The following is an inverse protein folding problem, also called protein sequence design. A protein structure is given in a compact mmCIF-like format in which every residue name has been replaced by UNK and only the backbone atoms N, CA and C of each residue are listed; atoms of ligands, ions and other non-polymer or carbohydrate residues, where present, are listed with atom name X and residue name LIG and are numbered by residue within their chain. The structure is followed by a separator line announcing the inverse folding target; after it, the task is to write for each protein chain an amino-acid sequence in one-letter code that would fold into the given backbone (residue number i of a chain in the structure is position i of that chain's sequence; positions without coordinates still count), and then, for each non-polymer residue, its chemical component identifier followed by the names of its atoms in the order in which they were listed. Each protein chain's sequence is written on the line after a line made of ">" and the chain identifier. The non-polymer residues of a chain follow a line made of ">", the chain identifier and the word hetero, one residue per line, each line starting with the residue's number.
data_IF_216463047257
#
_entry.id   IF_216463047257
#
_cell.length_a   1.000
_cell.length_b   1.000
_cell.length_c   1.000
_cell.angle_alpha   90.00
_cell.angle_beta   90.00
_cell.angle_gamma   90.00
#
_symmetry.space_group_name_H-M   'P 1'
#
loop_
_entity.id
_entity.type
_entity.pdbx_description
1 polymer ?
#
# COMPACT_ATOMS: atom_id res chain seq x y z
N UNK A 1 -25.18 46.09 79.87
CA UNK A 1 -25.86 45.29 78.58
C UNK A 1 -24.85 45.07 77.90
N UNK A 2 -24.33 43.49 77.58
CA UNK A 2 -23.56 43.86 76.61
C UNK A 2 -24.36 42.29 75.53
N UNK A 3 -24.11 42.85 74.36
CA UNK A 3 -24.68 41.37 73.51
C UNK A 3 -23.50 40.66 72.85
N UNK A 4 -23.35 39.58 73.01
CA UNK A 4 -22.19 38.25 72.59
C UNK A 4 -22.92 37.77 71.45
N UNK A 5 -22.64 38.48 70.40
CA UNK A 5 -22.53 37.69 69.23
C UNK A 5 -21.71 36.41 68.79
N UNK A 6 -21.93 35.28 68.90
CA UNK A 6 -21.61 33.90 68.52
C UNK A 6 -21.39 34.17 67.23
N UNK A 7 -20.30 33.83 66.47
CA UNK A 7 -20.05 33.42 64.82
C UNK A 7 -20.35 31.95 65.26
N UNK A 8 -21.17 31.20 64.48
CA UNK A 8 -20.91 30.28 63.76
C UNK A 8 -20.09 29.96 62.85
N UNK A 9 -18.76 29.44 63.10
CA UNK A 9 -17.94 28.86 61.86
C UNK A 9 -18.50 27.39 61.29
N UNK A 10 -18.69 27.48 59.78
CA UNK A 10 -19.10 26.41 59.56
C UNK A 10 -18.39 25.87 58.73
N UNK A 11 -17.67 24.42 58.50
CA UNK A 11 -16.81 24.47 57.76
C UNK A 11 -17.06 23.86 56.02
N UNK A 12 -16.60 24.91 55.26
CA UNK A 12 -16.80 24.42 53.54
C UNK A 12 -16.16 23.31 53.53
N UNK A 13 -17.14 22.02 53.03
CA UNK A 13 -16.83 21.00 52.78
C UNK A 13 -16.74 21.11 50.98
N UNK A 14 -15.20 21.24 50.80
CA UNK A 14 -14.81 21.52 49.22
C UNK A 14 -15.36 20.13 48.39
N UNK A 15 -16.18 19.55 47.83
CA UNK A 15 -16.21 18.51 47.45
C UNK A 15 -15.65 18.60 45.84
N UNK A 16 -14.58 17.58 45.88
CA UNK A 16 -13.57 17.77 44.32
C UNK A 16 -14.01 16.95 43.72
N UNK A 17 -15.10 17.27 42.52
CA UNK A 17 -15.27 16.53 41.74
C UNK A 17 -14.20 16.12 40.99
N UNK A 18 -14.18 14.68 40.52
CA UNK A 18 -13.09 14.18 39.73
C UNK A 18 -13.39 14.88 38.66
N UNK A 19 -12.41 15.62 37.51
CA UNK A 19 -12.34 15.97 36.49
C UNK A 19 -12.33 14.66 35.34
N UNK A 20 -13.31 14.57 34.77
CA UNK A 20 -13.51 13.80 33.76
C UNK A 20 -12.37 14.07 32.52
N UNK A 21 -11.32 13.87 32.90
CA UNK A 21 -10.06 13.77 31.61
C UNK A 21 -10.74 13.43 30.24
N UNK A 22 -11.27 14.22 29.35
CA UNK A 22 -11.86 14.62 28.29
C UNK A 22 -10.52 13.77 27.66
N UNK A 23 -10.95 12.52 26.96
CA UNK A 23 -9.95 11.88 25.75
C UNK A 23 -10.04 12.62 24.96
N UNK A 24 -8.92 13.49 24.56
CA UNK A 24 -9.11 13.99 23.13
C UNK A 24 -7.92 13.08 22.60
N UNK A 25 -9.00 12.42 21.67
CA UNK A 25 -8.57 11.44 20.42
C UNK A 25 -7.44 12.53 19.87
N UNK A 26 -6.11 12.22 19.84
CA UNK A 26 -5.16 13.07 19.09
C UNK A 26 -5.54 12.71 17.87
N UNK A 27 -6.16 13.70 16.76
CA UNK A 27 -6.40 13.47 15.50
C UNK A 27 -5.45 12.50 14.39
N UNK A 28 -5.86 11.32 14.47
CA UNK A 28 -5.10 10.52 13.73
C UNK A 28 -4.81 11.12 12.51
N UNK A 29 -2.96 10.73 12.66
CA UNK A 29 -2.61 11.51 11.14
C UNK A 29 -2.75 11.14 10.28
N UNK A 30 -4.07 12.24 10.02
CA UNK A 30 -4.63 12.00 8.65
C UNK A 30 -3.51 11.96 7.06
N UNK A 31 -2.69 10.74 7.09
CA UNK A 31 -1.67 10.60 6.06
C UNK A 31 -2.53 11.26 4.67
N UNK A 32 -1.57 12.14 4.06
CA UNK A 32 -2.75 13.24 3.06
C UNK A 32 -2.56 12.20 2.04
N UNK A 33 -4.46 11.33 1.64
CA UNK A 33 -4.05 10.51 0.50
C UNK A 33 -4.08 11.27 -0.53
N UNK A 34 -3.14 10.99 -1.27
CA UNK A 34 -2.52 11.32 -2.46
C UNK A 34 -3.88 10.38 -3.97
N UNK A 35 -4.82 11.45 -3.98
CA UNK A 35 -5.57 10.96 -5.11
C UNK A 35 -4.71 10.98 -6.43
N UNK A 36 -5.27 10.00 -6.80
CA UNK A 36 -4.78 9.71 -8.47
C UNK A 36 -5.63 10.27 -9.35
N UNK A 37 -4.95 11.22 -10.23
CA UNK A 37 -5.90 12.35 -10.84
C UNK A 37 -5.80 11.57 -12.32
N UNK A 38 -7.10 11.93 -12.65
CA UNK A 38 -7.55 11.69 -14.43
C UNK A 38 -6.29 12.16 -15.40
N UNK A 39 -5.58 11.33 -16.07
CA UNK A 39 -4.72 11.96 -17.21
C UNK A 39 -4.37 10.64 -18.03
N UNK A 40 -3.54 10.84 -18.59
CA UNK A 40 -2.58 9.85 -19.56
C UNK A 40 -1.12 9.64 -18.68
N UNK A 41 -0.82 8.50 -18.70
CA UNK A 41 0.79 8.32 -18.25
C UNK A 41 1.51 7.38 -19.02
N UNK A 42 2.97 8.37 -19.75
CA UNK A 42 3.61 8.13 -20.86
C UNK A 42 3.86 6.67 -20.46
N UNK A 43 4.52 6.01 -21.41
CA UNK A 43 4.82 4.38 -21.06
C UNK A 43 6.62 4.72 -21.12
N UNK A 44 6.90 3.67 -20.65
CA UNK A 44 8.20 3.51 -19.91
C UNK A 44 9.04 2.55 -20.79
N UNK A 45 10.37 2.54 -21.53
CA UNK A 45 11.40 1.66 -22.00
C UNK A 45 12.49 1.89 -21.19
N UNK A 46 13.52 0.97 -20.61
CA UNK A 46 14.39 1.28 -19.45
C UNK A 46 15.18 1.39 -21.20
N UNK A 47 16.70 2.22 -20.35
CA UNK A 47 17.61 2.77 -21.40
C UNK A 47 18.22 1.56 -21.21
N UNK A 48 19.06 1.23 -22.96
CA UNK A 48 20.16 0.28 -23.44
C UNK A 48 20.15 -1.15 -22.58
N UNK A 49 21.20 -1.58 -22.44
CA UNK A 49 21.22 -2.95 -21.48
C UNK A 49 21.12 -2.76 -20.37
N UNK A 50 20.12 -3.43 -19.62
CA UNK A 50 20.24 -3.46 -17.77
C UNK A 50 20.66 -4.99 -17.52
N UNK A 51 21.21 -5.19 -16.73
CA UNK A 51 21.34 -6.65 -15.62
C UNK A 51 19.79 -5.83 -14.18
N UNK A 52 19.54 -7.44 -13.86
CA UNK A 52 18.52 -7.29 -12.84
C UNK A 52 17.14 -6.61 -13.31
N UNK A 53 16.64 -5.96 -12.68
CA UNK A 53 14.92 -5.40 -13.22
C UNK A 53 15.55 -3.95 -13.19
N UNK A 54 14.67 -3.44 -14.30
CA UNK A 54 14.58 -2.29 -14.37
C UNK A 54 12.64 -2.30 -14.16
N UNK A 55 12.17 -0.97 -13.78
CA UNK A 55 10.56 -0.68 -13.68
C UNK A 55 10.80 0.84 -13.55
N UNK A 56 9.62 1.26 -14.04
CA UNK A 56 8.41 2.88 -14.25
C UNK A 56 7.00 2.70 -13.50
N UNK A 57 6.93 3.04 -11.79
CA UNK A 57 5.92 3.69 -11.17
C UNK A 57 4.74 4.66 -12.66
N UNK A 58 3.50 4.74 -12.94
CA UNK A 58 3.03 5.41 -13.40
C UNK A 58 1.92 6.04 -12.48
N UNK A 59 1.59 5.76 -11.99
CA UNK A 59 0.89 6.23 -10.59
C UNK A 59 0.80 5.38 -9.65
N UNK A 60 0.51 5.66 -7.94
CA UNK A 60 0.19 5.69 -6.99
C UNK A 60 -0.75 6.34 -6.34
N UNK A 61 -1.83 6.02 -5.44
CA UNK A 61 -2.18 6.76 -4.25
C UNK A 61 -3.95 6.16 -4.19
N UNK A 62 -5.17 6.77 -4.62
CA UNK A 62 -6.10 6.61 -3.74
C UNK A 62 -7.49 6.79 -4.94
N UNK A 63 -7.90 6.05 -5.58
CA UNK A 63 -8.98 6.21 -6.48
C UNK A 63 -10.14 7.48 -5.16
N UNK A 64 -10.74 7.83 -6.15
CA UNK A 64 -11.84 9.11 -5.13
C UNK A 64 -13.19 7.74 -4.07
N UNK A 65 -12.84 6.43 -5.19
CA UNK A 65 -13.88 5.47 -3.72
C UNK A 65 -13.35 4.93 -3.07
N UNK A 66 -12.04 5.23 -2.17
CA UNK A 66 -11.38 4.87 -1.07
C UNK A 66 -10.61 3.54 -1.55
N UNK A 67 -10.76 3.59 -3.32
CA UNK A 67 -9.60 2.31 -3.42
C UNK A 67 -8.23 2.17 -3.44
N UNK A 68 -7.24 1.91 -2.74
CA UNK A 68 -6.11 2.40 -3.14
C UNK A 68 -5.63 1.42 -4.44
N UNK A 69 -4.58 1.94 -5.26
CA UNK A 69 -4.12 2.06 -6.64
C UNK A 69 -3.16 1.95 -6.93
N UNK A 70 -2.18 1.19 -7.44
CA UNK A 70 -0.88 1.56 -7.81
C UNK A 70 -0.87 0.31 -9.27
N UNK A 71 0.03 1.31 -10.31
CA UNK A 71 0.08 0.86 -11.87
C UNK A 71 1.86 0.98 -11.92
N UNK A 72 1.99 0.04 -12.31
CA UNK A 72 3.88 -0.08 -12.55
C UNK A 72 3.97 -0.84 -14.08
N UNK A 73 5.29 -0.69 -14.45
CA UNK A 73 5.80 -1.61 -15.60
C UNK A 73 7.02 -2.18 -15.15
N UNK A 74 7.38 -3.18 -15.48
CA UNK A 74 8.70 -3.91 -14.86
C UNK A 74 9.16 -4.70 -15.88
N UNK A 75 10.70 -4.56 -16.11
CA UNK A 75 11.43 -5.00 -17.00
C UNK A 75 12.11 -6.09 -16.05
N UNK A 76 12.67 -7.56 -16.70
CA UNK A 76 13.64 -8.72 -16.60
C UNK A 76 14.92 -9.12 -16.89
N UNK A 77 15.66 -8.59 -16.98
CA UNK A 77 16.59 -9.19 -17.84
C UNK A 77 16.98 -10.45 -17.46
N UNK A 78 17.38 -11.75 -19.00
CA UNK A 78 17.54 -12.69 -18.72
C UNK A 78 18.46 -13.18 -17.65
N UNK A 79 17.98 -14.23 -17.02
CA UNK A 79 18.95 -14.92 -15.55
C UNK A 79 19.10 -13.86 -14.07
N UNK A 80 17.70 -12.65 -14.34
CA UNK A 80 17.79 -12.00 -13.35
C UNK A 80 17.12 -12.93 -12.54
N UNK A 81 17.18 -12.50 -10.90
CA UNK A 81 16.94 -12.90 -9.92
C UNK A 81 15.48 -13.00 -9.83
N UNK A 82 14.33 -13.87 -8.84
CA UNK A 82 13.35 -13.71 -8.78
C UNK A 82 12.94 -12.21 -7.80
N UNK A 83 12.00 -11.72 -8.33
CA UNK A 83 11.51 -11.06 -6.85
C UNK A 83 11.13 -11.62 -5.29
N UNK A 84 11.08 -10.82 -4.43
CA UNK A 84 11.37 -11.51 -3.12
C UNK A 84 10.22 -11.66 -3.17
N UNK A 85 9.93 -13.38 -2.43
CA UNK A 85 8.86 -13.76 -1.91
C UNK A 85 7.72 -12.85 -1.48
N UNK A 86 7.12 -12.68 -1.52
CA UNK A 86 5.75 -11.74 -1.01
C UNK A 86 4.41 -11.80 -0.47
N UNK A 87 3.74 -11.50 0.38
CA UNK A 87 2.03 -11.24 0.11
C UNK A 87 1.69 -9.72 1.11
N UNK A 88 1.18 -9.17 0.19
CA UNK A 88 0.01 -8.09 0.43
C UNK A 88 -1.86 -8.21 0.92
N UNK A 89 -1.69 -7.31 1.63
CA UNK A 89 -3.04 -6.67 1.66
C UNK A 89 -4.10 -6.66 0.75
N UNK A 90 -3.24 -6.03 -0.35
CA UNK A 90 -3.93 -5.49 -1.81
C UNK A 90 -3.92 -6.75 -2.62
N UNK A 91 -4.59 -6.81 -3.64
CA UNK A 91 -4.45 -7.83 -4.99
C UNK A 91 -3.61 -7.00 -6.12
N UNK A 92 -2.81 -8.23 -6.86
CA UNK A 92 -2.12 -7.98 -7.92
C UNK A 92 -2.24 -8.28 -8.91
N UNK A 93 -2.50 -7.68 -9.93
CA UNK A 93 -2.69 -8.15 -11.51
C UNK A 93 -1.54 -7.92 -12.73
N UNK A 94 -1.28 -8.93 -13.13
CA UNK A 94 0.41 -8.92 -14.28
C UNK A 94 -0.59 -9.24 -15.46
N UNK A 95 0.16 -8.28 -16.41
CA UNK A 95 -0.21 -8.63 -17.81
C UNK A 95 1.04 -8.49 -18.63
N UNK A 96 1.54 -9.98 -18.92
CA UNK A 96 2.99 -10.06 -19.65
C UNK A 96 2.96 -9.09 -20.68
N UNK A 97 3.52 -8.08 -21.40
CA UNK A 97 4.02 -7.99 -22.48
C UNK A 97 4.71 -7.96 -23.18
N UNK A 98 5.88 -8.76 -22.76
CA UNK A 98 7.04 -9.17 -24.21
C UNK A 98 7.59 -9.99 -22.83
N UNK A 99 8.23 -11.35 -23.70
CA UNK A 99 8.96 -12.27 -23.45
C UNK A 99 8.20 -13.48 -22.47
N UNK A 100 9.16 -14.56 -21.21
CA UNK A 100 8.17 -15.30 -20.11
C UNK A 100 8.45 -15.17 -19.27
N UNK A 101 7.17 -15.09 -18.60
CA UNK A 101 7.48 -15.39 -16.61
C UNK A 101 7.06 -16.31 -16.18
N UNK A 102 7.84 -16.93 -14.93
CA UNK A 102 6.96 -17.48 -14.15
C UNK A 102 6.49 -16.78 -13.16
N UNK A 103 5.76 -17.32 -13.19
CA UNK A 103 4.62 -16.79 -11.64
C UNK A 103 4.29 -17.76 -10.25
N UNK A 104 4.78 -17.80 -9.37
CA UNK A 104 5.04 -18.06 -8.19
C UNK A 104 3.46 -18.39 -7.26
N UNK A 105 2.42 -18.63 -7.20
CA UNK A 105 1.66 -18.63 -6.66
C UNK A 105 1.22 -19.52 -5.44
N UNK A 106 1.87 -19.02 -4.00
CA UNK A 106 1.01 -20.17 -2.77
C UNK A 106 2.59 -21.55 -2.94
N UNK A 107 3.11 -21.12 -3.97
CA UNK A 107 4.21 -22.44 -3.81
C UNK A 107 3.90 -23.25 -5.14
N UNK A 108 2.88 -22.70 -5.66
CA UNK A 108 2.46 -23.53 -7.68
C UNK A 108 3.37 -22.68 -8.51
N UNK A 109 4.01 -23.16 -9.45
CA UNK A 109 4.22 -22.01 -10.76
C UNK A 109 3.64 -22.18 -11.68
N UNK A 110 3.30 -20.98 -12.34
CA UNK A 110 2.68 -20.66 -13.46
C UNK A 110 3.68 -19.88 -14.84
N UNK A 111 3.39 -20.50 -15.94
CA UNK A 111 4.33 -19.89 -16.73
C UNK A 111 3.73 -18.98 -17.92
N UNK A 112 4.22 -18.19 -18.32
CA UNK A 112 2.70 -17.04 -18.43
C UNK A 112 3.80 -16.41 -19.90
N UNK A 113 3.71 -16.31 -20.87
CA UNK A 113 3.64 -15.43 -21.70
C UNK A 113 3.25 -14.08 -22.16
N UNK A 114 2.92 -13.23 -23.41
CA UNK A 114 2.80 -12.60 -23.85
C UNK A 114 1.38 -12.24 -23.84
N UNK A 115 0.65 -11.65 -23.54
CA UNK A 115 -0.85 -11.33 -23.47
C UNK A 115 -1.70 -12.09 -21.83
N UNK A 116 -0.76 -12.64 -21.74
CA UNK A 116 -1.45 -13.90 -20.30
C UNK A 116 -1.41 -12.81 -19.33
N UNK A 117 -2.74 -13.18 -18.17
CA UNK A 117 -2.65 -12.32 -17.11
C UNK A 117 -2.84 -13.50 -15.70
N UNK A 118 -1.73 -12.99 -14.93
CA UNK A 118 -1.94 -13.74 -13.65
C UNK A 118 -2.52 -12.73 -12.64
N UNK A 119 -3.14 -13.41 -11.86
CA UNK A 119 -3.77 -12.47 -10.25
C UNK A 119 -3.27 -13.24 -8.90
N UNK A 120 -2.79 -12.25 -8.12
CA UNK A 120 -2.80 -12.65 -6.68
C UNK A 120 -3.75 -12.43 -6.09
N UNK A 121 -4.69 -12.73 -5.16
CA UNK A 121 -5.41 -12.20 -4.77
C UNK A 121 -4.71 -11.68 -3.45
N UNK A 122 -5.22 -10.90 -2.44
CA UNK A 122 -4.38 -10.35 -1.17
C UNK A 122 -4.54 -11.93 -0.35
N UNK A 123 -3.66 -11.42 0.57
CA UNK A 123 -2.95 -12.70 1.05
C UNK A 123 -2.26 -13.61 0.37
N UNK A 124 -2.01 -13.79 -1.09
CA UNK A 124 -1.44 -14.73 -1.33
C UNK A 124 0.05 -14.74 -1.52
N UNK A 125 0.78 -15.32 -1.11
CA UNK A 125 2.37 -15.67 -1.15
C UNK A 125 2.94 -15.87 -2.68
N UNK A 126 3.49 -14.76 -3.43
CA UNK A 126 3.89 -15.23 -4.80
C UNK A 126 5.40 -14.07 -5.13
N UNK A 127 5.43 -14.52 -6.28
CA UNK A 127 7.02 -14.27 -6.94
C UNK A 127 6.78 -14.00 -8.13
N UNK A 128 7.36 -13.17 -8.86
CA UNK A 128 7.70 -13.00 -10.51
C UNK A 128 9.30 -13.33 -10.98
N UNK A 129 9.55 -13.97 -12.10
CA UNK A 129 10.81 -14.39 -12.23
C UNK A 129 11.20 -13.95 -13.79
N UNK A 130 12.05 -13.79 -14.73
CA UNK A 130 11.98 -14.11 -16.12
C UNK A 130 12.35 -15.46 -16.18
N UNK A 131 11.87 -15.82 -17.34
CA UNK A 131 11.85 -17.61 -17.53
C UNK A 131 12.08 -18.03 -18.77
N UNK A 132 12.51 -16.71 -19.46
CA UNK A 132 12.45 -16.52 -21.09
C UNK A 132 14.30 -16.77 -21.23
N UNK A 133 13.97 -16.39 -22.44
CA UNK A 133 15.84 -16.40 -23.34
C UNK A 133 16.11 -14.86 -23.48
N UNK A 134 15.07 -14.12 -23.65
CA UNK A 134 14.54 -12.36 -23.29
C UNK A 134 13.89 -11.66 -22.67
N UNK A 135 14.69 -10.66 -22.74
CA UNK A 135 14.16 -9.72 -21.35
C UNK A 135 12.43 -9.95 -21.34
N UNK A 136 12.15 -9.97 -19.92
CA UNK A 136 10.87 -10.54 -19.78
C UNK A 136 10.00 -8.69 -19.94
N UNK A 137 9.06 -8.31 -19.83
CA UNK A 137 8.37 -7.10 -19.59
C UNK A 137 6.76 -7.73 -19.30
N UNK A 138 6.39 -6.73 -18.20
CA UNK A 138 4.49 -7.02 -17.52
C UNK A 138 4.07 -5.72 -16.87
N UNK A 139 3.10 -5.40 -17.25
CA UNK A 139 2.40 -4.02 -16.60
C UNK A 139 1.86 -4.97 -15.28
N UNK A 140 2.14 -4.26 -14.16
CA UNK A 140 1.25 -4.68 -12.80
C UNK A 140 0.34 -3.44 -12.52
N UNK A 141 -0.75 -4.30 -12.00
CA UNK A 141 -1.81 -3.48 -11.71
C UNK A 141 -2.26 -4.00 -9.78
N UNK A 142 -1.84 -3.06 -8.83
CA UNK A 142 -2.19 -3.35 -7.05
C UNK A 142 -3.53 -2.37 -7.43
N UNK A 143 -4.97 -3.40 -6.98
CA UNK A 143 -5.80 -2.77 -6.15
C UNK A 143 -6.19 -3.46 -5.05
N UNK A 144 -6.30 -2.69 -3.65
CA UNK A 144 -6.96 -2.84 -2.62
C UNK A 144 -7.23 -1.65 -1.80
N UNK A 145 -8.15 -2.16 -0.47
CA UNK A 145 -8.39 -1.25 0.32
C UNK A 145 -7.52 -0.46 1.17
N UNK A 146 -7.81 0.91 1.51
CA UNK A 146 -6.69 1.81 1.80
C UNK A 146 -5.28 2.37 0.72
N UNK A 147 -4.29 3.08 1.12
CA UNK A 147 -3.11 2.93 0.93
C UNK A 147 -2.54 1.69 0.67
N UNK A 148 -1.96 1.90 -0.68
CA UNK A 148 -0.96 1.09 -1.54
C UNK A 148 0.27 1.43 -1.07
N UNK A 149 1.61 0.54 -1.18
CA UNK A 149 2.47 1.42 -0.81
C UNK A 149 3.33 0.18 -0.52
N UNK A 150 4.79 -0.02 -0.94
CA UNK A 150 6.05 -0.45 -0.65
C UNK A 150 7.03 0.07 0.28
#
# INVERSE_FOLDING_TARGET
>A
MNRRSFAALLPALAASLPALAESQASPGSGANKKLIETGVYPGFTPPGQFSGRAGHSFFHGMLPTEIGCEAHVSYLAVGAQHEPEEKHTHSEIWLVREGKVELRLNGESHMLGAGDVGIAVAGTMHWVRNAGDTVASYFVLEVGTGPIGH
#
